data_IF_325681666107
#
_entry.id   IF_325681666107
#
_cell.length_a   1.000
_cell.length_b   1.000
_cell.length_c   1.000
_cell.angle_alpha   90.00
_cell.angle_beta   90.00
_cell.angle_gamma   90.00
#
_symmetry.space_group_name_H-M   'P 1'
#
loop_
_entity.id
_entity.type
_entity.pdbx_description
1 polymer ?
#
# COMPACT_ATOMS: atom_id res chain seq x y z
N UNK A 1 -17.83 -22.46 45.51
CA UNK A 1 -17.90 -21.59 44.85
C UNK A 1 -16.57 -21.12 44.05
N UNK A 2 -16.65 -21.61 42.87
CA UNK A 2 -14.82 -21.38 41.94
C UNK A 2 -15.38 -20.28 41.05
N UNK A 3 -14.37 -19.64 41.47
CA UNK A 3 -14.49 -18.22 40.60
C UNK A 3 -13.68 -18.27 39.05
N UNK A 4 -13.82 -18.70 38.32
CA UNK A 4 -13.17 -18.99 37.11
C UNK A 4 -12.51 -17.26 36.81
N UNK A 5 -11.37 -16.68 36.90
CA UNK A 5 -10.59 -16.00 36.39
C UNK A 5 -10.64 -16.23 35.29
N UNK A 6 -11.43 -14.92 34.11
CA UNK A 6 -11.18 -14.56 32.84
C UNK A 6 -10.17 -13.83 32.94
N UNK A 7 -9.17 -14.45 32.22
CA UNK A 7 -7.62 -14.17 31.92
C UNK A 7 -7.67 -13.32 30.06
N UNK A 8 -7.95 -12.38 29.83
CA UNK A 8 -8.20 -11.39 28.42
C UNK A 8 -7.44 -12.09 27.87
N UNK A 9 -7.38 -12.52 26.16
CA UNK A 9 -6.45 -13.23 25.83
C UNK A 9 -5.79 -11.61 25.24
N UNK A 10 -5.11 -11.58 25.28
CA UNK A 10 -3.91 -10.22 24.59
C UNK A 10 -3.86 -10.88 23.43
N UNK A 11 -4.19 -10.29 22.30
CA UNK A 11 -4.06 -10.18 20.95
C UNK A 11 -2.76 -9.17 20.88
N UNK A 12 -1.63 -10.25 20.40
CA UNK A 12 -0.29 -9.55 20.35
C UNK A 12 -0.63 -8.82 18.88
N UNK A 13 -0.22 -7.47 18.79
CA UNK A 13 -0.48 -7.02 18.12
C UNK A 13 0.92 -7.14 16.81
N UNK A 14 0.81 -7.53 15.57
CA UNK A 14 2.09 -8.42 15.08
C UNK A 14 2.53 -6.97 14.65
N UNK A 15 3.98 -6.77 14.34
CA UNK A 15 4.33 -5.56 13.83
C UNK A 15 4.73 -5.96 12.69
N UNK A 16 4.51 -5.31 11.75
CA UNK A 16 4.85 -5.51 10.26
C UNK A 16 5.87 -4.53 9.38
N UNK A 17 6.40 -3.73 10.19
CA UNK A 17 6.86 -2.36 9.66
C UNK A 17 7.51 -1.00 10.89
N UNK A 18 7.66 -0.22 10.57
CA UNK A 18 8.14 0.88 10.73
C UNK A 18 7.79 2.11 9.98
N UNK A 19 7.13 3.33 10.61
CA UNK A 19 7.26 4.65 10.02
C UNK A 19 8.65 5.29 9.95
N UNK A 20 9.30 5.29 8.50
CA UNK A 20 10.76 5.52 8.38
C UNK A 20 10.93 6.87 8.19
N UNK A 21 9.88 7.95 7.48
CA UNK A 21 9.62 8.92 7.10
C UNK A 21 8.88 9.32 7.78
N UNK A 22 8.42 10.66 7.95
CA UNK A 22 6.83 11.67 8.62
C UNK A 22 7.71 12.77 8.20
N UNK A 23 6.38 13.76 7.38
CA UNK A 23 6.01 14.57 7.19
C UNK A 23 4.62 15.59 7.21
N UNK A 24 5.01 16.84 8.90
CA UNK A 24 3.68 17.13 9.27
C UNK A 24 3.29 16.19 10.03
N UNK A 25 2.36 15.09 9.65
CA UNK A 25 1.43 13.93 10.54
C UNK A 25 0.96 12.63 10.02
N UNK A 26 1.42 11.91 10.90
CA UNK A 26 0.73 10.63 10.35
C UNK A 26 -0.01 9.46 11.42
N UNK A 27 -1.18 9.26 11.25
CA UNK A 27 -1.74 8.28 12.57
C UNK A 27 -1.87 7.00 11.55
N UNK A 28 -2.14 5.89 12.84
CA UNK A 28 -2.63 4.61 12.86
C UNK A 28 -3.77 4.91 13.49
N UNK A 29 -4.06 3.66 13.20
CA UNK A 29 -5.56 3.22 13.90
C UNK A 29 -5.81 1.58 13.98
N UNK A 30 -5.58 1.22 14.90
CA UNK A 30 -5.34 -0.57 15.34
C UNK A 30 -7.10 -0.70 15.08
N UNK A 31 -7.25 -2.04 14.36
CA UNK A 31 -8.61 -2.33 14.77
C UNK A 31 -9.10 -1.96 16.34
N UNK A 32 -10.13 -1.88 17.06
CA UNK A 32 -10.47 -1.42 18.26
C UNK A 32 -9.88 -0.94 18.86
N UNK A 33 -9.23 0.21 18.60
CA UNK A 33 -8.51 1.18 19.16
C UNK A 33 -8.68 2.44 18.65
N UNK A 34 -8.64 3.82 19.43
CA UNK A 34 -8.70 5.00 19.03
C UNK A 34 -7.26 5.16 17.87
N UNK A 35 -7.65 6.30 17.14
CA UNK A 35 -6.22 6.70 16.41
C UNK A 35 -5.19 7.40 16.72
N UNK A 36 -4.11 6.62 16.52
CA UNK A 36 -3.01 7.55 16.99
C UNK A 36 -2.11 7.93 16.24
N UNK A 37 -1.47 9.59 16.86
CA UNK A 37 -0.48 9.75 15.64
C UNK A 37 0.88 9.47 15.83
N UNK A 38 1.58 9.01 14.99
CA UNK A 38 2.80 8.11 14.24
C UNK A 38 3.96 8.88 14.68
N UNK A 39 4.93 8.44 15.07
CA UNK A 39 6.51 9.17 15.63
C UNK A 39 7.30 8.01 14.58
N UNK A 40 8.12 9.11 14.57
CA UNK A 40 9.45 8.38 13.48
C UNK A 40 9.69 7.09 14.23
N UNK A 41 10.09 5.84 13.62
CA UNK A 41 10.34 4.54 13.67
C UNK A 41 9.20 3.92 14.71
N UNK A 42 7.82 4.39 15.14
CA UNK A 42 6.76 3.92 15.61
C UNK A 42 6.66 2.57 14.66
N UNK A 43 6.46 1.50 15.51
CA UNK A 43 5.68 0.21 15.02
C UNK A 43 4.79 0.42 14.22
N UNK A 44 4.60 -0.12 12.98
CA UNK A 44 2.96 -0.59 11.95
C UNK A 44 2.58 -1.78 12.03
N UNK A 45 1.43 -1.93 12.43
CA UNK A 45 0.52 -2.72 12.98
C UNK A 45 -0.33 -3.69 11.64
N UNK A 46 0.30 -4.56 12.19
CA UNK A 46 -0.98 -5.48 11.11
C UNK A 46 -2.14 -5.08 11.14
N UNK A 47 -3.56 -5.22 10.01
CA UNK A 47 -5.06 -4.54 10.14
C UNK A 47 -4.80 -3.23 10.25
N UNK A 48 -3.75 -2.74 11.05
CA UNK A 48 -4.19 -1.19 11.07
C UNK A 48 -4.77 -0.36 9.70
N UNK A 49 -5.27 0.62 10.00
CA UNK A 49 -5.24 1.91 9.21
C UNK A 49 -4.12 2.72 9.00
N UNK A 50 -3.71 3.17 8.62
CA UNK A 50 -2.52 4.46 8.72
C UNK A 50 -3.41 5.55 7.40
N UNK A 51 -3.16 6.81 7.97
CA UNK A 51 -4.00 7.81 7.26
C UNK A 51 -2.89 9.19 7.86
N UNK A 52 -3.05 10.22 6.47
CA UNK A 52 -1.90 11.47 6.35
C UNK A 52 -3.28 12.29 6.23
N UNK A 53 -2.99 13.51 6.78
CA UNK A 53 -3.74 14.85 6.60
C UNK A 53 -3.48 15.56 5.44
N UNK A 54 -4.07 16.63 4.86
CA UNK A 54 -3.26 17.30 3.92
C UNK A 54 -2.18 17.72 4.20
N UNK A 55 -1.56 17.92 3.25
CA UNK A 55 0.03 18.90 3.52
C UNK A 55 0.99 17.75 3.96
N UNK A 56 0.84 16.56 4.36
CA UNK A 56 1.20 15.50 5.09
C UNK A 56 2.12 14.78 3.96
N UNK A 57 2.94 13.76 4.66
CA UNK A 57 2.89 12.98 3.85
C UNK A 57 3.80 11.28 4.94
N UNK A 58 3.89 10.04 4.75
CA UNK A 58 4.35 9.12 5.55
C UNK A 58 5.55 8.16 4.85
N UNK A 59 6.27 7.60 5.26
CA UNK A 59 6.97 6.30 4.35
C UNK A 59 7.11 5.34 5.55
N UNK A 60 6.65 4.17 5.17
CA UNK A 60 6.74 2.70 5.66
C UNK A 60 7.68 2.40 4.88
N UNK A 61 8.49 1.57 6.26
CA UNK A 61 8.99 0.50 5.86
C UNK A 61 8.94 -0.92 6.21
N UNK A 62 8.26 -1.88 5.52
CA UNK A 62 8.48 -3.21 6.08
C UNK A 62 9.51 -3.64 6.23
N UNK A 63 8.72 -5.23 7.33
CA UNK A 63 9.90 -6.04 7.78
C UNK A 63 10.80 -6.87 6.40
N UNK A 64 9.56 -6.84 5.57
CA UNK A 64 10.44 -7.48 4.22
C UNK A 64 11.82 -6.15 2.61
N UNK A 65 11.67 -5.20 3.50
CA UNK A 65 12.28 -4.37 3.25
C UNK A 65 11.63 -3.66 1.95
N UNK A 66 10.30 -3.91 1.63
CA UNK A 66 9.25 -3.12 0.82
C UNK A 66 8.82 -1.96 1.41
N UNK A 67 8.68 -0.75 0.93
CA UNK A 67 8.72 0.45 1.27
C UNK A 67 6.74 0.96 0.59
N UNK A 68 6.33 1.36 1.18
CA UNK A 68 5.01 2.76 0.76
C UNK A 68 5.19 3.80 1.28
N UNK A 69 5.61 4.67 0.29
CA UNK A 69 5.19 6.36 0.63
C UNK A 69 3.36 6.55 0.61
N UNK A 70 3.43 7.29 1.58
CA UNK A 70 1.67 7.98 1.37
C UNK A 70 1.79 9.38 1.34
N UNK A 71 1.08 10.32 -0.13
CA UNK A 71 1.03 11.35 -0.39
C UNK A 71 -0.10 12.12 0.84
N UNK A 72 -0.80 13.82 0.58
CA UNK A 72 -0.92 13.86 1.40
C UNK A 72 -2.64 13.35 0.96
N UNK A 73 -3.25 13.73 2.58
CA UNK A 73 -5.01 13.48 2.09
C UNK A 73 -5.24 11.67 2.04
N UNK A 74 -4.25 10.90 2.41
CA UNK A 74 -4.19 9.09 1.34
C UNK A 74 -4.58 8.69 3.09
N UNK A 75 -4.97 7.13 2.15
CA UNK A 75 -5.33 6.61 3.70
C UNK A 75 -5.43 4.79 3.02
N UNK A 76 -4.49 4.26 3.90
CA UNK A 76 -4.53 2.59 3.41
C UNK A 76 -4.61 1.73 4.33
N UNK A 77 -5.00 0.40 4.44
CA UNK A 77 -5.32 -0.78 5.50
C UNK A 77 -4.31 -1.52 4.90
N UNK A 78 -3.58 -2.45 5.85
CA UNK A 78 -2.73 -3.02 6.01
C UNK A 78 -3.57 -4.47 6.11
N UNK A 79 -4.18 -4.63 5.15
CA UNK A 79 -4.79 -6.00 4.83
C UNK A 79 -4.40 -7.25 5.33
N UNK A 80 -3.14 -7.85 4.52
CA UNK A 80 -2.77 -9.23 4.61
C UNK A 80 -1.13 -8.91 4.96
N UNK A 81 -0.37 -9.50 5.84
CA UNK A 81 0.76 -9.30 5.87
C UNK A 81 1.38 -10.71 6.45
N UNK A 82 2.44 -11.75 5.96
CA UNK A 82 3.06 -12.90 6.62
C UNK A 82 4.37 -12.22 5.89
N UNK A 83 5.70 -12.67 6.37
CA UNK A 83 6.93 -12.84 6.62
C UNK A 83 7.36 -13.30 7.60
N UNK A 84 8.47 -14.11 7.54
CA UNK A 84 9.42 -15.15 8.66
C UNK A 84 10.63 -15.28 7.69
N UNK A 85 11.31 -13.63 7.22
CA UNK A 85 12.39 -13.44 6.98
C UNK A 85 13.32 -14.09 5.34
N UNK A 86 14.12 -13.79 4.85
CA UNK A 86 14.59 -13.98 3.44
C UNK A 86 14.36 -15.30 2.97
N UNK A 87 14.10 -15.85 1.68
CA UNK A 87 13.52 -17.00 1.46
C UNK A 87 12.03 -17.50 1.98
N UNK A 88 11.85 -16.84 2.69
CA UNK A 88 10.38 -17.28 2.96
C UNK A 88 9.28 -17.15 1.71
N UNK A 89 7.86 -18.03 1.49
CA UNK A 89 6.87 -17.52 1.20
C UNK A 89 6.11 -16.76 2.08
N UNK A 90 6.67 -15.21 1.56
CA UNK A 90 5.43 -14.13 2.32
C UNK A 90 4.56 -14.16 1.58
N UNK A 91 3.20 -13.08 2.43
CA UNK A 91 2.37 -12.75 1.62
C UNK A 91 1.97 -10.76 2.06
N UNK A 92 1.77 -10.24 1.29
CA UNK A 92 1.61 -8.76 1.49
C UNK A 92 -0.01 -8.56 0.59
N UNK A 93 -1.00 -7.90 1.19
CA UNK A 93 -1.98 -7.11 0.78
C UNK A 93 -1.98 -5.65 1.40
N UNK A 94 -2.20 -4.74 0.83
CA UNK A 94 -2.56 -3.36 0.86
C UNK A 94 -3.65 -2.89 0.29
N UNK A 95 -4.74 -2.11 1.10
CA UNK A 95 -5.75 -1.49 0.30
C UNK A 95 -5.88 -0.42 0.73
N UNK A 96 -5.26 0.73 -0.50
CA UNK A 96 -5.73 1.43 -1.19
C UNK A 96 -6.53 2.12 -0.83
N UNK A 97 -7.30 3.43 -0.44
CA UNK A 97 -8.97 3.97 -0.21
C UNK A 97 -8.89 4.69 -1.02
N UNK A 98 -8.10 6.01 -0.76
CA UNK A 98 -7.89 6.94 -1.17
C UNK A 98 -6.52 7.67 -1.07
N UNK A 99 -5.71 8.84 -2.22
CA UNK A 99 -4.85 9.52 -2.04
C UNK A 99 -3.60 8.99 -2.91
N UNK A 100 -2.59 9.62 -2.82
CA UNK A 100 -1.32 9.72 -3.63
C UNK A 100 -0.09 8.31 -2.78
N UNK A 101 -0.06 7.24 -3.55
CA UNK A 101 1.11 6.15 -3.17
C UNK A 101 2.15 5.88 -3.81
N UNK A 102 3.32 5.57 -3.52
CA UNK A 102 4.19 4.80 -4.08
C UNK A 102 4.75 3.67 -3.46
N UNK A 103 4.96 2.52 -4.39
CA UNK A 103 4.94 1.27 -3.46
C UNK A 103 6.63 0.70 -4.13
N UNK A 104 7.05 0.63 -3.58
CA UNK A 104 9.04 -0.22 -3.89
C UNK A 104 8.56 -1.79 -3.49
N UNK A 105 8.85 -2.26 -4.41
CA UNK A 105 8.69 -4.02 -3.43
C UNK A 105 9.77 -4.57 -3.00
N UNK A 106 9.68 -5.35 -1.90
CA UNK A 106 10.63 -5.64 -1.21
C UNK A 106 11.55 -7.16 -1.60
N UNK A 107 11.35 -8.09 -0.52
CA UNK A 107 11.46 -9.74 -0.24
C UNK A 107 10.73 -10.72 -0.32
N UNK A 108 9.31 -10.23 -0.45
CA UNK A 108 8.19 -10.86 -0.74
C UNK A 108 7.69 -11.42 -2.15
N UNK A 109 8.21 -12.45 -2.54
CA UNK A 109 7.43 -13.08 -4.14
C UNK A 109 6.89 -11.67 -4.22
N UNK A 110 7.00 -11.54 -5.61
CA UNK A 110 5.56 -10.78 -6.22
C UNK A 110 4.63 -10.79 -6.38
N UNK A 111 4.51 -12.60 -6.71
CA UNK A 111 3.45 -12.71 -7.34
C UNK A 111 2.53 -13.00 -5.95
N UNK A 112 2.93 -13.07 -5.13
CA UNK A 112 2.53 -12.35 -3.39
C UNK A 112 2.30 -11.68 -2.84
N UNK A 113 2.80 -10.00 -3.32
CA UNK A 113 2.01 -8.88 -3.21
C UNK A 113 0.72 -8.43 -4.10
N UNK A 114 -0.14 -7.67 -3.33
CA UNK A 114 -1.45 -7.70 -3.99
C UNK A 114 -1.99 -5.85 -3.57
N UNK A 115 -1.80 -5.29 -4.26
CA UNK A 115 -2.72 -4.00 -4.12
C UNK A 115 -4.31 -3.91 -4.51
N UNK A 116 -4.68 -3.15 -3.56
CA UNK A 116 -6.55 -2.91 -3.77
C UNK A 116 -6.59 -1.74 -3.44
N UNK A 117 -7.19 -1.17 -4.67
CA UNK A 117 -7.93 -0.21 -4.88
C UNK A 117 -9.78 -0.67 -4.14
N UNK A 118 -10.38 0.89 -4.81
CA UNK A 118 -11.68 0.35 -4.80
C UNK A 118 -12.64 -0.27 -6.01
N UNK A 119 -11.37 -0.34 -6.96
CA UNK A 119 -12.38 -0.60 -8.52
C UNK A 119 -11.00 -1.41 -9.14
N UNK A 120 -10.22 -1.28 -8.76
CA UNK A 120 -9.12 -2.03 -9.70
C UNK A 120 -8.02 -3.08 -8.35
N UNK A 121 -7.65 -3.96 -8.88
CA UNK A 121 -6.70 -4.86 -8.16
C UNK A 121 -5.48 -5.04 -9.24
N UNK A 122 -3.63 -4.71 -8.53
CA UNK A 122 -2.75 -4.40 -8.95
C UNK A 122 -1.91 -5.24 -8.41
N UNK A 123 -1.59 -6.12 -9.49
CA UNK A 123 -0.30 -7.48 -9.17
C UNK A 123 0.94 -7.05 -9.22
N UNK A 124 1.71 -7.44 -9.08
CA UNK A 124 3.41 -7.01 -9.06
C UNK A 124 4.01 -7.91 -9.70
N UNK A 125 5.26 -7.10 -10.68
CA UNK A 125 6.26 -8.43 -11.78
C UNK A 125 7.61 -7.65 -11.25
N UNK A 126 7.62 -7.36 -9.76
CA UNK A 126 9.10 -6.63 -9.86
C UNK A 126 8.63 -5.11 -10.05
N UNK A 127 9.13 -4.01 -8.95
CA UNK A 127 9.01 -2.69 -8.91
C UNK A 127 8.63 -1.43 -8.37
N UNK A 128 8.85 -0.56 -8.52
CA UNK A 128 8.66 0.74 -8.45
C UNK A 128 7.28 1.29 -9.12
N UNK A 129 6.34 1.41 -8.73
CA UNK A 129 4.71 2.06 -9.16
C UNK A 129 4.24 3.07 -8.07
N UNK A 130 3.01 3.52 -8.71
CA UNK A 130 2.48 5.13 -8.26
C UNK A 130 1.21 4.58 -8.74
N UNK A 131 0.75 4.80 -7.70
CA UNK A 131 -0.71 5.04 -7.73
C UNK A 131 -1.70 6.48 -7.01
N UNK A 132 -2.60 6.40 -7.48
CA UNK A 132 -3.27 7.76 -7.76
C UNK A 132 -4.94 7.36 -7.42
N UNK A 133 -5.72 7.67 -5.85
CA UNK A 133 -6.91 7.04 -5.63
C UNK A 133 -8.04 7.89 -5.30
N UNK A 134 -8.87 8.54 -6.04
CA UNK A 134 -9.96 9.95 -5.67
C UNK A 134 -10.94 9.37 -4.86
N UNK A 135 -11.81 10.24 -4.25
CA UNK A 135 -12.64 9.58 -3.13
C UNK A 135 -13.98 8.74 -3.69
N UNK A 136 -14.15 8.52 -4.88
CA UNK A 136 -14.92 7.83 -5.56
C UNK A 136 -14.69 6.49 -6.32
N UNK A 137 -13.09 6.33 -6.24
CA UNK A 137 -12.36 5.15 -6.47
C UNK A 137 -11.97 5.17 -8.05
N UNK A 138 -12.16 6.34 -8.85
CA UNK A 138 -11.77 6.49 -10.15
C UNK A 138 -9.65 6.93 -9.45
N UNK A 139 -9.04 6.84 -10.37
CA UNK A 139 -7.68 7.02 -10.43
C UNK A 139 -6.68 6.58 -11.38
N UNK A 140 -5.69 6.95 -11.27
CA UNK A 140 -4.46 6.37 -12.38
C UNK A 140 -3.23 5.05 -11.83
N UNK A 141 -2.67 4.67 -12.48
CA UNK A 141 -1.13 3.68 -11.91
C UNK A 141 -0.49 4.15 -13.02
N UNK A 142 0.82 4.76 -12.40
CA UNK A 142 2.28 4.83 -13.29
C UNK A 142 3.37 3.89 -12.82
N UNK A 143 3.89 3.06 -13.93
CA UNK A 143 5.12 2.26 -13.29
C UNK A 143 6.41 3.41 -13.85
N UNK A 144 7.24 2.87 -12.37
CA UNK A 144 8.41 4.09 -12.34
C UNK A 144 9.66 3.00 -13.42
N UNK A 145 10.77 3.71 -13.52
CA UNK A 145 11.66 2.79 -13.63
C UNK A 145 12.68 2.40 -12.59
N UNK A 146 13.39 1.22 -12.38
CA UNK A 146 14.57 1.34 -11.33
C UNK A 146 15.42 2.61 -11.47
N UNK A 147 16.50 2.37 -10.20
CA UNK A 147 17.32 3.47 -10.00
C UNK A 147 18.30 3.49 -11.31
N UNK A 148 18.75 1.91 -11.74
CA UNK A 148 19.83 1.84 -13.03
C UNK A 148 19.09 1.76 -14.46
N UNK A 149 17.80 2.03 -14.43
CA UNK A 149 17.11 1.86 -15.38
C UNK A 149 16.46 0.63 -16.02
N UNK A 150 16.29 -0.11 -14.60
CA UNK A 150 15.84 -1.23 -14.73
C UNK A 150 14.15 -1.16 -15.15
N UNK A 151 13.51 -2.10 -16.32
CA UNK A 151 12.21 -2.05 -16.38
C UNK A 151 11.41 -2.96 -15.55
N UNK A 152 10.22 -2.49 -15.30
CA UNK A 152 9.41 -3.48 -14.35
C UNK A 152 8.17 -3.02 -15.17
N UNK A 153 6.86 -3.91 -15.05
CA UNK A 153 5.47 -4.28 -15.26
C UNK A 153 4.49 -4.65 -13.78
N UNK A 154 3.17 -3.70 -14.20
CA UNK A 154 2.64 -4.22 -13.12
C UNK A 154 1.26 -4.71 -13.90
N UNK A 155 0.51 -5.64 -13.12
CA UNK A 155 -0.83 -6.08 -14.11
C UNK A 155 -1.87 -5.60 -13.09
N UNK A 156 -2.98 -4.51 -13.99
CA UNK A 156 -3.77 -4.24 -13.72
C UNK A 156 -5.34 -5.04 -14.04
N UNK A 157 -5.75 -5.58 -12.87
CA UNK A 157 -7.27 -6.31 -13.01
C UNK A 157 -8.38 -5.14 -12.57
N UNK A 158 -9.14 -5.02 -13.74
CA UNK A 158 -11.04 -4.28 -13.11
C UNK A 158 -11.52 -4.97 -12.48
N UNK A 159 -11.98 -4.98 -11.36
CA UNK A 159 -13.11 -5.74 -10.23
C UNK A 159 -14.19 -5.49 -11.31
N UNK A 160 -14.97 -4.68 -11.52
CA UNK A 160 -16.23 -4.70 -12.14
C UNK A 160 -16.20 -5.48 -13.70
N UNK A 161 -15.55 -5.54 -14.46
CA UNK A 161 -15.14 -5.81 -16.05
C UNK A 161 -14.26 -6.96 -16.11
N UNK A 162 -13.17 -7.23 -15.30
CA UNK A 162 -12.18 -8.37 -15.00
C UNK A 162 -11.54 -8.26 -16.14
N UNK A 163 -11.09 -7.26 -16.83
CA UNK A 163 -10.23 -6.56 -17.81
C UNK A 163 -9.00 -6.28 -17.39
N UNK A 164 -7.81 -7.40 -17.73
CA UNK A 164 -6.22 -6.75 -17.73
C UNK A 164 -6.04 -6.31 -18.48
N UNK A 165 -5.06 -5.13 -17.95
CA UNK A 165 -3.90 -4.87 -18.21
C UNK A 165 -3.00 -4.86 -17.58
N UNK A 166 -1.52 -4.96 -18.92
CA UNK A 166 -0.68 -4.72 -18.29
C UNK A 166 0.59 -3.49 -18.67
N UNK A 167 1.19 -2.87 -17.78
CA UNK A 167 1.94 -1.77 -17.68
C UNK A 167 3.49 -1.41 -17.49
N UNK A 168 4.22 -0.96 -18.56
CA UNK A 168 6.19 -1.17 -18.42
C UNK A 168 5.88 -0.04 -18.05
N UNK A 169 7.14 0.33 -17.25
CA UNK A 169 8.13 1.29 -17.00
C UNK A 169 7.90 2.66 -17.85
N UNK A 170 7.54 3.65 -17.41
CA UNK A 170 7.19 4.78 -18.17
C UNK A 170 5.79 5.13 -18.72
N UNK A 171 4.75 4.20 -18.48
CA UNK A 171 3.57 3.88 -18.70
C UNK A 171 2.70 4.45 -17.83
N UNK A 172 1.40 5.22 -17.72
CA UNK A 172 0.51 5.07 -16.73
C UNK A 172 -0.84 5.30 -17.77
N UNK A 173 -2.27 4.66 -16.73
CA UNK A 173 -3.01 4.50 -17.21
C UNK A 173 -4.46 5.29 -15.72
N UNK A 174 -5.16 5.46 -16.54
CA UNK A 174 -6.44 6.30 -15.77
C UNK A 174 -7.44 5.39 -16.12
N UNK A 175 -8.44 5.24 -14.62
CA UNK A 175 -9.78 4.43 -14.47
C UNK A 175 -10.72 4.83 -13.43
N UNK A 176 -11.36 4.68 -14.60
CA UNK A 176 -12.81 5.41 -13.75
C UNK A 176 -13.63 4.91 -12.33
N UNK A 177 -14.57 5.54 -11.83
CA UNK A 177 -14.79 5.01 -10.37
C UNK A 177 -15.87 3.57 -10.69
N UNK A 178 -15.37 3.02 -12.20
CA UNK A 178 -16.16 1.79 -12.07
C UNK A 178 -15.15 0.78 -12.55
N UNK A 179 -13.93 1.43 -12.41
CA UNK A 179 -12.79 0.26 -12.96
C UNK A 179 -12.39 0.52 -14.72
N UNK A 180 -13.23 1.35 -15.46
CA UNK A 180 -13.38 1.31 -16.52
C UNK A 180 -11.75 1.91 -16.92
N UNK A 181 -10.85 1.16 -17.74
CA UNK A 181 -9.31 1.72 -18.11
C UNK A 181 -10.21 2.54 -18.97
N UNK A 182 -9.46 4.02 -19.11
CA UNK A 182 -8.93 4.58 -20.62
C UNK A 182 -7.53 4.24 -21.17
N UNK A 183 -7.24 4.91 -22.29
CA UNK A 183 -5.74 4.59 -22.65
C UNK A 183 -4.50 5.00 -21.88
N UNK A 184 -3.73 3.75 -22.57
CA UNK A 184 -2.29 4.09 -21.34
C UNK A 184 -1.38 4.95 -22.54
N UNK A 185 -0.83 5.68 -21.86
CA UNK A 185 -0.20 6.80 -22.49
C UNK A 185 0.80 6.66 -21.56
N UNK A 186 2.20 7.62 -22.21
CA UNK A 186 3.91 7.82 -21.52
C UNK A 186 3.73 8.43 -20.60
N UNK A 187 4.58 8.39 -19.56
CA UNK A 187 4.52 9.29 -18.39
C UNK A 187 4.13 8.70 -16.59
N UNK A 188 4.43 9.13 -15.66
CA UNK A 188 4.56 8.83 -14.51
C UNK A 188 3.64 9.67 -13.62
N UNK A 189 3.15 9.38 -13.06
CA UNK A 189 2.09 10.24 -11.30
C UNK A 189 3.59 11.24 -10.34
N UNK A 190 3.02 12.36 -10.75
CA UNK A 190 3.96 13.44 -9.74
C UNK A 190 3.88 13.35 -8.47
N UNK A 191 4.38 13.60 -7.20
CA UNK A 191 4.28 13.99 -6.14
C UNK A 191 4.32 13.17 -5.10
N UNK A 192 4.74 12.11 -5.01
CA UNK A 192 4.64 11.01 -3.79
C UNK A 192 6.38 10.80 -3.33
N UNK A 193 6.42 11.28 -2.16
CA UNK A 193 7.95 11.24 -0.98
C UNK A 193 7.59 11.98 -0.43
N UNK A 194 7.76 11.90 0.94
CA UNK A 194 8.63 12.75 2.48
C UNK A 194 9.62 13.35 1.82
#
# INVERSE_FOLDING_TARGET
MTLLAFVPSQVWAQQVGQASAIKTSAYQQVPSQSSAELKLNDAIIWKSTLSTPDSSALEVKFLDGSKLSMGAGSNVVIDEYAYSGPGSAGKQALRYTKGLFRFVSGNIPKDQVKIETPTVTIGIRGTIFRTLVDGNGAGQVSVDFGPNGESYEVVIVSKKTGKTLVLHSGQKVSFDADGVFEGVTDGTIEGCGP
#
